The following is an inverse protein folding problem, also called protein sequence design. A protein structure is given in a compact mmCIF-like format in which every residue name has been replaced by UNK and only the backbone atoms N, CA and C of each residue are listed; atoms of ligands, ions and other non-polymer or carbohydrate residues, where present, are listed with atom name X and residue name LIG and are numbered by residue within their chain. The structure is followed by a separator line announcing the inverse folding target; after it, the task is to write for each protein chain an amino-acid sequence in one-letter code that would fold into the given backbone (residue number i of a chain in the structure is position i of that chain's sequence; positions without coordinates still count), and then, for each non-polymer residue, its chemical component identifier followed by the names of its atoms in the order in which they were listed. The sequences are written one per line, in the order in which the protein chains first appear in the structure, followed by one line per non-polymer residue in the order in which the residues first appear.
data_IF_626611909137
#
_entry.id   IF_626611909137
#
_cell.length_a   1.000
_cell.length_b   1.000
_cell.length_c   1.000
_cell.angle_alpha   90.00
_cell.angle_beta   90.00
_cell.angle_gamma   90.00
#
_symmetry.space_group_name_H-M   'P 1'
#
loop_
_entity.id
_entity.type
_entity.pdbx_description
1 polymer ?
#
# COMPACT_ATOMS: atom_id res chain seq x y z
N UNK A 1 -7.04 14.76 -23.72
CA UNK A 1 -7.01 16.45 -23.39
C UNK A 1 -7.84 16.56 -22.14
N UNK A 2 -7.81 16.09 -20.85
CA UNK A 2 -8.82 16.65 -19.84
C UNK A 2 -7.46 17.54 -18.79
N UNK A 3 -8.34 18.57 -18.44
CA UNK A 3 -7.66 19.74 -18.19
C UNK A 3 -7.11 19.51 -16.36
N UNK A 4 -5.87 20.32 -16.06
CA UNK A 4 -5.03 19.79 -15.26
C UNK A 4 -5.68 20.82 -14.09
N UNK A 5 -6.93 20.60 -13.59
CA UNK A 5 -6.92 21.14 -12.09
C UNK A 5 -7.63 20.20 -11.10
N UNK A 6 -6.27 20.02 -10.60
CA UNK A 6 -6.56 19.24 -9.19
C UNK A 6 -5.52 20.22 -8.08
N UNK A 7 -6.14 20.37 -7.11
CA UNK A 7 -5.26 21.44 -6.11
C UNK A 7 -4.55 20.61 -5.75
N UNK A 8 -3.13 21.74 -5.69
CA UNK A 8 -2.03 21.43 -5.24
C UNK A 8 -2.02 20.92 -3.54
N UNK A 9 -2.10 19.58 -3.23
CA UNK A 9 -2.31 19.06 -2.02
C UNK A 9 -0.86 19.19 -0.86
N UNK A 10 -0.86 20.43 -0.35
CA UNK A 10 0.62 20.13 0.24
C UNK A 10 2.36 19.92 -0.54
N UNK A 11 2.42 21.31 0.40
CA UNK A 11 3.87 21.27 0.05
C UNK A 11 5.21 20.33 0.62
N UNK A 12 6.04 20.09 0.18
CA UNK A 12 7.29 19.64 1.07
C UNK A 12 7.50 20.00 2.47
N UNK A 13 7.01 21.20 2.42
CA UNK A 13 7.20 22.02 3.98
C UNK A 13 6.27 21.65 4.84
N UNK A 14 4.99 21.87 4.53
CA UNK A 14 4.12 21.07 4.96
C UNK A 14 4.34 19.96 5.48
N UNK A 15 5.05 18.62 4.91
CA UNK A 15 5.09 17.54 5.36
C UNK A 15 6.08 17.46 6.49
N UNK A 16 7.30 18.68 6.28
CA UNK A 16 8.57 18.54 7.35
C UNK A 16 7.45 18.99 8.77
N UNK A 17 6.37 19.93 8.71
CA UNK A 17 5.89 20.31 10.19
C UNK A 17 4.99 19.48 10.42
N UNK A 18 4.27 18.28 9.95
CA UNK A 18 4.13 17.04 10.08
C UNK A 18 4.58 15.94 10.98
N UNK A 19 6.28 15.88 10.09
CA UNK A 19 7.43 14.96 10.34
C UNK A 19 7.49 15.82 12.18
N UNK A 20 7.81 16.76 12.02
CA UNK A 20 8.25 17.56 13.49
C UNK A 20 7.18 17.24 14.77
N UNK A 21 5.58 17.54 14.28
CA UNK A 21 4.54 17.07 15.03
C UNK A 21 4.11 15.78 15.68
N UNK A 22 5.11 14.87 14.68
CA UNK A 22 4.97 13.39 14.68
C UNK A 22 5.54 12.95 16.25
N UNK A 23 6.89 13.61 16.12
CA UNK A 23 8.03 13.27 16.60
C UNK A 23 8.09 13.74 18.37
N UNK A 24 7.09 15.11 17.88
CA UNK A 24 6.71 15.72 19.28
C UNK A 24 5.65 14.76 19.89
N UNK A 25 4.79 14.03 19.29
CA UNK A 25 3.60 13.24 19.71
C UNK A 25 4.25 12.55 20.24
N UNK A 26 5.35 11.65 20.22
CA UNK A 26 5.90 10.15 20.84
C UNK A 26 7.16 10.86 21.40
N UNK A 27 7.55 10.97 22.43
CA UNK A 27 8.33 12.08 23.55
C UNK A 27 9.42 11.91 23.44
N UNK A 28 10.14 12.05 22.15
CA UNK A 28 11.56 11.69 21.65
C UNK A 28 11.96 13.02 20.99
N UNK A 29 13.49 13.48 21.84
CA UNK A 29 14.72 13.96 21.21
C UNK A 29 15.02 13.81 20.01
N UNK A 30 15.52 14.89 19.16
CA UNK A 30 15.76 14.59 17.54
C UNK A 30 17.08 13.43 17.70
N UNK A 31 17.77 13.71 18.86
CA UNK A 31 18.81 12.30 19.08
C UNK A 31 18.11 10.99 19.11
N UNK A 32 17.11 11.08 19.79
CA UNK A 32 16.70 9.40 19.94
C UNK A 32 15.54 9.47 18.57
N UNK A 33 15.20 10.05 17.85
CA UNK A 33 14.51 10.02 16.82
C UNK A 33 15.35 9.44 15.41
N UNK A 34 16.75 10.41 15.62
CA UNK A 34 17.71 9.79 14.93
C UNK A 34 18.55 8.76 14.73
N UNK A 35 18.56 8.33 16.12
CA UNK A 35 18.85 7.07 16.75
C UNK A 35 18.02 5.53 16.23
N UNK A 36 16.81 5.96 16.02
CA UNK A 36 15.17 5.16 15.65
C UNK A 36 15.66 4.94 14.73
N UNK A 37 15.81 5.99 14.28
CA UNK A 37 16.03 5.53 12.44
C UNK A 37 17.03 5.40 11.45
N UNK A 38 18.43 5.15 12.57
CA UNK A 38 19.31 4.87 11.97
C UNK A 38 20.28 6.00 11.53
N UNK A 39 19.90 6.85 11.81
CA UNK A 39 20.91 8.45 11.42
C UNK A 39 21.91 9.00 12.66
N UNK A 40 22.61 10.39 12.78
CA UNK A 40 23.27 11.08 13.41
C UNK A 40 22.07 12.44 14.06
N UNK A 41 22.15 12.09 15.04
CA UNK A 41 21.44 13.51 15.67
C UNK A 41 21.60 14.99 14.60
N UNK A 42 22.24 15.16 13.94
CA UNK A 42 22.85 16.29 13.03
C UNK A 42 22.13 15.75 11.51
N UNK A 43 21.94 14.78 11.09
CA UNK A 43 21.71 14.00 9.85
C UNK A 43 20.01 14.41 10.05
N UNK A 44 19.03 13.69 11.33
CA UNK A 44 18.15 14.20 11.64
C UNK A 44 17.42 15.45 11.36
N UNK A 45 18.21 16.51 12.37
CA UNK A 45 17.88 17.41 11.94
C UNK A 45 18.10 18.46 10.73
N UNK A 46 18.76 17.93 9.98
CA UNK A 46 18.91 18.11 8.69
C UNK A 46 17.47 17.44 7.81
N UNK A 47 17.22 16.22 8.18
CA UNK A 47 16.22 16.12 7.51
C UNK A 47 14.69 16.56 8.41
N UNK A 48 14.49 16.70 9.25
CA UNK A 48 13.42 17.61 10.32
C UNK A 48 13.52 18.89 9.29
N UNK A 49 14.08 19.92 9.48
CA UNK A 49 14.71 21.14 8.82
C UNK A 49 14.60 21.18 7.22
N UNK A 50 14.70 20.19 6.75
CA UNK A 50 14.76 19.94 4.55
C UNK A 50 15.62 20.55 4.41
N UNK A 51 17.00 20.40 4.94
CA UNK A 51 18.32 20.79 4.39
C UNK A 51 18.43 19.39 3.39
N UNK A 52 18.15 18.11 3.97
CA UNK A 52 18.50 17.39 3.12
C UNK A 52 16.71 16.55 2.99
N UNK A 53 16.59 15.65 1.72
CA UNK A 53 15.64 14.77 1.56
C UNK A 53 15.56 13.36 2.42
N UNK A 54 13.85 13.61 2.68
CA UNK A 54 13.99 11.98 3.55
C UNK A 54 13.71 10.99 2.56
N UNK A 55 14.97 10.19 2.37
CA UNK A 55 15.25 9.22 1.65
C UNK A 55 13.83 7.95 2.05
N UNK A 56 13.47 6.65 1.10
CA UNK A 56 13.02 5.66 1.30
C UNK A 56 13.53 4.98 2.56
N UNK A 57 14.41 4.62 2.55
CA UNK A 57 15.13 3.69 4.03
C UNK A 57 15.15 4.65 5.61
N UNK A 58 14.99 5.92 5.51
CA UNK A 58 14.59 6.89 6.31
C UNK A 58 13.17 6.77 6.46
N UNK A 59 12.17 6.47 5.67
CA UNK A 59 10.70 6.67 5.57
C UNK A 59 10.69 5.27 5.97
N UNK A 60 10.99 4.19 5.71
CA UNK A 60 10.57 2.97 6.04
C UNK A 60 11.26 2.86 7.61
N UNK A 61 12.21 3.18 7.86
CA UNK A 61 12.46 3.28 8.92
C UNK A 61 11.96 4.07 10.49
N UNK A 62 10.91 5.17 9.52
CA UNK A 62 10.14 6.19 10.66
C UNK A 62 8.58 5.10 10.52
N UNK A 63 8.31 4.16 9.93
CA UNK A 63 6.84 3.37 9.86
C UNK A 63 7.52 2.70 10.55
N UNK A 64 8.61 1.79 11.00
CA UNK A 64 9.05 0.88 11.86
C UNK A 64 9.10 1.44 13.12
N UNK A 65 8.57 3.35 13.55
CA UNK A 65 8.23 3.59 15.06
C UNK A 65 7.22 3.85 14.97
N UNK A 66 5.74 3.34 14.63
CA UNK A 66 4.50 3.69 14.10
C UNK A 66 4.65 4.86 13.66
N UNK A 67 4.82 5.37 12.59
CA UNK A 67 4.84 6.40 11.78
C UNK A 67 3.71 6.26 11.05
N UNK A 68 2.49 7.09 10.65
CA UNK A 68 1.90 6.79 10.04
C UNK A 68 2.63 8.02 8.65
N UNK A 69 2.94 7.01 7.49
CA UNK A 69 3.62 7.64 6.20
C UNK A 69 2.56 8.23 5.72
N UNK A 70 1.62 7.94 5.30
CA UNK A 70 0.15 8.62 4.25
C UNK A 70 -0.02 10.06 5.02
N UNK A 71 -0.52 9.70 6.27
CA UNK A 71 -0.58 10.97 6.89
C UNK A 71 0.39 12.23 6.72
N UNK A 72 2.48 11.48 7.44
CA UNK A 72 3.10 12.75 7.49
C UNK A 72 3.24 13.27 5.62
N UNK A 73 3.42 12.51 4.75
CA UNK A 73 3.41 12.29 3.06
C UNK A 73 2.20 13.46 3.13
N UNK A 74 1.34 13.32 2.73
CA UNK A 74 -0.58 13.92 2.34
C UNK A 74 -1.19 14.64 2.99
N UNK A 75 -1.10 14.74 4.73
CA UNK A 75 -1.88 15.50 5.74
C UNK A 75 -3.21 14.50 5.78
N UNK A 76 -3.49 13.18 5.16
CA UNK A 76 -4.85 12.33 5.11
C UNK A 76 -4.10 11.39 6.09
N UNK A 77 -5.08 10.47 7.35
CA UNK A 77 -5.39 9.71 7.71
C UNK A 77 -6.11 8.99 7.08
N UNK A 78 -6.09 7.43 6.42
CA UNK A 78 -6.48 6.08 5.82
C UNK A 78 -6.60 5.82 6.75
N UNK A 79 -7.44 4.99 6.98
CA UNK A 79 -7.97 4.25 8.09
C UNK A 79 -8.65 3.02 6.76
N UNK A 80 -8.63 1.58 7.14
CA UNK A 80 -9.49 0.77 6.29
C UNK A 80 -9.45 -0.81 7.20
N UNK A 81 -10.91 -0.40 7.66
CA UNK A 81 -10.91 -1.60 8.71
C UNK A 81 -11.52 -3.03 7.84
N UNK A 82 -10.41 -4.06 7.89
CA UNK A 82 -11.16 -5.38 7.07
C UNK A 82 -9.95 -6.31 8.20
N UNK A 83 -9.70 -6.35 9.36
CA UNK A 83 -9.46 -7.07 10.50
C UNK A 83 -9.75 -8.52 10.21
N UNK A 84 -11.16 -9.10 9.98
CA UNK A 84 -11.98 -9.89 9.99
C UNK A 84 -11.21 -10.88 8.10
N UNK A 85 -11.47 -9.99 7.40
CA UNK A 85 -10.83 -10.52 6.60
C UNK A 85 -9.07 -10.78 6.57
N UNK A 86 -8.62 -9.60 6.40
CA UNK A 86 -7.21 -10.18 6.95
C UNK A 86 -7.24 -11.39 7.51
N UNK A 87 -7.70 -11.45 8.96
CA UNK A 87 -7.33 -12.79 10.06
C UNK A 87 -7.70 -13.59 9.01
N UNK A 88 -8.59 -14.23 8.39
CA UNK A 88 -9.28 -15.21 7.98
C UNK A 88 -8.57 -15.52 6.43
N UNK A 89 -7.61 -14.69 5.99
CA UNK A 89 -6.67 -14.97 5.24
C UNK A 89 -5.85 -15.09 5.62
N UNK A 90 -4.70 -14.75 6.72
CA UNK A 90 -3.96 -15.10 7.03
C UNK A 90 -3.81 -16.40 8.11
N UNK A 91 -4.93 -17.04 8.34
CA UNK A 91 -5.54 -18.30 9.01
C UNK A 91 -5.27 -19.70 7.80
N UNK A 92 -4.84 -19.14 6.48
CA UNK A 92 -5.01 -19.56 5.36
C UNK A 92 -3.27 -20.25 4.97
N UNK A 93 -2.19 -19.53 6.03
CA UNK A 93 -1.05 -19.85 6.33
C UNK A 93 -0.38 -20.00 5.20
N UNK A 94 0.34 -21.01 4.70
CA UNK A 94 1.05 -20.98 2.66
C UNK A 94 0.31 -21.12 2.23
N UNK A 95 -1.15 -20.93 2.50
CA UNK A 95 -1.92 -20.78 1.18
C UNK A 95 -2.27 -19.27 0.80
N UNK A 96 -2.27 -18.74 2.09
CA UNK A 96 -2.63 -17.45 2.29
C UNK A 96 -2.45 -16.23 0.73
N UNK A 97 -1.36 -16.76 -0.02
CA UNK A 97 -0.95 -15.70 -0.90
C UNK A 97 -2.49 -15.95 -1.99
N UNK A 98 -2.64 -17.51 -2.45
CA UNK A 98 -3.61 -18.01 -3.25
C UNK A 98 -5.19 -17.19 -2.81
N UNK A 99 -5.00 -17.54 -1.55
CA UNK A 99 -6.32 -17.35 -0.78
C UNK A 99 -6.36 -15.33 -0.75
N UNK A 100 -5.60 -14.55 -1.09
CA UNK A 100 -5.58 -13.41 -1.30
C UNK A 100 -5.77 -12.80 -2.47
N UNK A 101 -5.37 -13.24 -3.55
CA UNK A 101 -5.96 -13.92 -4.98
C UNK A 101 -6.98 -13.99 -5.65
N UNK A 102 -7.83 -15.38 -4.62
CA UNK A 102 -8.74 -15.46 -4.67
C UNK A 102 -10.05 -14.60 -4.54
N UNK A 103 -9.73 -13.59 -3.41
CA UNK A 103 -10.53 -12.50 -2.68
C UNK A 103 -10.11 -11.21 -3.53
N UNK A 104 -9.50 -11.27 -4.67
CA UNK A 104 -8.77 -9.78 -5.16
C UNK A 104 -10.12 -10.24 -6.56
N UNK A 105 -9.53 -11.52 -6.95
CA UNK A 105 -10.55 -11.97 -8.34
C UNK A 105 -11.80 -11.95 -7.83
N UNK A 106 -12.43 -12.24 -6.73
CA UNK A 106 -13.83 -12.23 -6.43
C UNK A 106 -14.34 -10.61 -6.78
N UNK A 107 -13.68 -9.80 -5.81
CA UNK A 107 -13.92 -8.27 -5.55
C UNK A 107 -13.81 -7.66 -6.62
N UNK A 108 -12.70 -7.73 -8.39
CA UNK A 108 -12.57 -7.75 -9.33
C UNK A 108 -14.25 -7.85 -10.05
N UNK A 109 -14.87 -9.40 -9.81
CA UNK A 109 -16.12 -9.47 -10.73
C UNK A 109 -17.20 -9.17 -10.07
N UNK A 110 -17.00 -8.69 -9.00
CA UNK A 110 -17.98 -8.04 -8.56
C UNK A 110 -18.42 -6.62 -8.65
N UNK A 111 -16.96 -6.02 -9.13
CA UNK A 111 -16.93 -4.62 -9.55
C UNK A 111 -17.49 -4.86 -11.42
N UNK A 112 -17.16 -5.03 -11.55
CA UNK A 112 -17.25 -5.55 -13.12
C UNK A 112 -18.88 -6.01 -13.43
N UNK A 113 -19.46 -6.69 -12.96
CA UNK A 113 -21.18 -6.57 -12.63
C UNK A 113 -21.91 -5.77 -12.07
N UNK A 114 -20.94 -4.49 -11.21
CA UNK A 114 -21.73 -3.41 -10.78
C UNK A 114 -22.84 -4.03 -9.34
N UNK A 115 -21.94 -5.14 -8.73
CA UNK A 115 -23.01 -5.42 -7.78
C UNK A 115 -22.23 -4.80 -6.13
N UNK A 116 -21.48 -3.69 -6.82
CA UNK A 116 -21.20 -3.02 -5.18
C UNK A 116 -21.40 -1.45 -5.60
N UNK A 117 -21.61 -1.07 -4.42
CA UNK A 117 -21.75 0.27 -4.06
C UNK A 117 -20.70 1.14 -3.68
N UNK A 118 -20.91 2.66 -3.93
CA UNK A 118 -19.03 3.39 -3.74
C UNK A 118 -18.28 2.99 -3.82
N UNK A 119 -18.01 1.92 -4.77
CA UNK A 119 -16.68 1.75 -5.66
C UNK A 119 -15.96 2.84 -6.35
N UNK A 120 -14.96 3.39 -6.08
CA UNK A 120 -14.78 4.73 -6.69
C UNK A 120 -13.69 4.10 -7.65
N UNK A 121 -13.83 4.50 -9.39
CA UNK A 121 -12.95 4.00 -10.51
C UNK A 121 -11.74 4.08 -10.31
N UNK A 122 -10.70 4.56 -9.30
CA UNK A 122 -9.58 4.47 -9.27
C UNK A 122 -9.24 3.40 -8.50
N UNK A 123 -10.15 2.68 -7.24
CA UNK A 123 -10.35 1.74 -6.41
C UNK A 123 -10.18 0.32 -7.10
N UNK A 124 -11.56 0.44 -8.27
CA UNK A 124 -11.61 -0.65 -9.08
C UNK A 124 -10.88 -0.79 -10.38
N UNK A 125 -10.20 0.15 -10.70
CA UNK A 125 -8.94 -0.52 -11.83
C UNK A 125 -7.15 -0.84 -11.26
N UNK A 126 -7.22 -0.48 -9.52
CA UNK A 126 -6.23 -1.27 -8.93
C UNK A 126 -6.42 -2.36 -8.75
N UNK A 127 -7.07 -2.51 -8.11
CA UNK A 127 -7.54 -4.08 -7.95
C UNK A 127 -7.76 -4.97 -9.02
N UNK A 128 -8.37 -4.58 -10.28
CA UNK A 128 -8.31 -5.52 -11.39
C UNK A 128 -6.70 -5.80 -11.99
N UNK A 129 -6.17 -4.70 -12.16
CA UNK A 129 -4.54 -4.57 -12.38
C UNK A 129 -3.75 -5.47 -11.26
N UNK A 130 -4.19 -5.18 -10.03
CA UNK A 130 -3.55 -6.00 -9.44
C UNK A 130 -3.84 -7.44 -9.47
N UNK A 131 -5.02 -7.36 -10.09
CA UNK A 131 -5.57 -9.46 -10.20
C UNK A 131 -4.74 -10.18 -11.14
N UNK A 132 -4.70 -9.39 -12.43
CA UNK A 132 -4.02 -10.07 -13.30
C UNK A 132 -2.75 -9.46 -13.41
N UNK A 133 -2.16 -8.76 -12.80
CA UNK A 133 -0.30 -8.91 -12.59
C UNK A 133 0.10 -9.34 -11.41
N UNK A 134 -0.53 -10.02 -10.54
CA UNK A 134 -0.34 -10.33 -9.13
C UNK A 134 0.85 -10.49 -8.39
N UNK A 135 2.11 -11.05 -9.31
CA UNK A 135 3.09 -11.25 -8.85
C UNK A 135 4.30 -10.51 -9.68
N UNK A 136 4.03 -9.63 -10.23
CA UNK A 136 5.00 -8.70 -11.23
C UNK A 136 4.17 -7.24 -10.73
N UNK A 137 2.93 -7.12 -10.19
CA UNK A 137 2.84 -5.72 -10.02
C UNK A 137 3.12 -4.46 -9.21
N UNK A 138 3.46 -3.28 -10.25
CA UNK A 138 4.47 -1.98 -9.91
C UNK A 138 2.95 -0.71 -9.86
N UNK A 139 3.55 -0.17 -8.56
CA UNK A 139 2.21 0.58 -8.60
C UNK A 139 2.61 2.12 -9.51
N UNK A 140 3.75 1.98 -9.29
CA UNK A 140 4.48 3.20 -10.51
C UNK A 140 4.41 2.68 -11.85
N UNK A 141 4.45 1.27 -12.43
CA UNK A 141 4.10 1.44 -13.82
C UNK A 141 2.37 1.72 -14.19
N UNK A 142 1.53 0.83 -13.02
CA UNK A 142 0.35 1.16 -13.17
C UNK A 142 0.06 2.90 -13.07
N UNK A 143 0.11 3.45 -12.48
CA UNK A 143 -0.26 4.77 -12.40
C UNK A 143 0.37 5.48 -14.11
N UNK A 144 1.52 5.13 -14.39
CA UNK A 144 2.04 5.42 -15.77
C UNK A 144 0.84 4.88 -17.06
N UNK A 145 1.02 4.10 -16.85
CA UNK A 145 -0.41 3.36 -17.62
C UNK A 145 -1.74 3.94 -17.70
N UNK A 146 -2.41 4.39 -16.51
CA UNK A 146 -3.51 5.35 -16.35
C UNK A 146 -3.26 6.53 -16.45
N UNK A 147 -1.99 7.45 -16.91
CA UNK A 147 -1.06 8.31 -17.52
C UNK A 147 -1.20 8.63 -18.68
N UNK A 148 -1.12 7.46 -19.51
CA UNK A 148 -0.99 7.21 -20.71
C UNK A 148 0.00 7.07 -21.42
N UNK A 149 1.04 7.72 -20.62
CA UNK A 149 2.72 7.89 -21.26
C UNK A 149 3.91 7.41 -21.24
N UNK A 150 4.52 7.03 -21.95
CA UNK A 150 6.20 6.47 -21.77
C UNK A 150 7.03 6.71 -20.64
N UNK A 151 7.74 6.20 -20.04
CA UNK A 151 9.01 6.23 -19.26
C UNK A 151 9.80 7.43 -18.75
N UNK A 152 9.70 7.81 -20.56
CA UNK A 152 10.60 8.99 -21.04
C UNK A 152 9.78 10.16 -19.78
N UNK A 153 8.62 10.20 -20.50
CA UNK A 153 7.74 11.34 -20.39
C UNK A 153 7.12 11.68 -18.68
N UNK A 154 7.35 10.11 -18.12
CA UNK A 154 6.97 10.49 -17.05
C UNK A 154 8.12 10.63 -16.03
N UNK A 155 9.12 9.99 -16.27
CA UNK A 155 10.10 10.53 -15.62
C UNK A 155 10.89 12.32 -15.27
N UNK A 156 10.27 12.82 -16.66
CA UNK A 156 10.23 13.89 -16.79
C UNK A 156 9.01 14.91 -16.34
N UNK A 157 7.89 14.27 -15.78
CA UNK A 157 7.03 14.81 -15.09
C UNK A 157 7.44 14.89 -13.71
N UNK A 158 8.02 13.62 -12.86
CA UNK A 158 8.11 13.52 -12.17
C UNK A 158 9.81 14.01 -11.29
N UNK A 159 10.45 15.38 -12.45
CA UNK A 159 11.59 15.42 -12.34
C UNK A 159 12.96 14.33 -11.53
N UNK A 160 12.45 13.40 -12.51
CA UNK A 160 13.86 12.16 -12.10
C UNK A 160 14.42 11.70 -13.29
N UNK A 161 15.80 11.22 -13.32
CA UNK A 161 16.12 10.52 -14.52
C UNK A 161 16.25 9.35 -14.64
N UNK A 162 15.94 9.26 -16.10
CA UNK A 162 15.14 7.28 -16.81
C UNK A 162 15.62 6.12 -15.81
N UNK A 163 16.74 6.45 -15.84
CA UNK A 163 18.00 5.30 -14.69
C UNK A 163 17.32 4.82 -13.60
N UNK A 164 16.90 6.05 -12.70
CA UNK A 164 16.09 6.46 -11.43
C UNK A 164 14.39 5.85 -11.68
N UNK A 165 14.08 6.09 -12.44
CA UNK A 165 12.77 6.23 -12.87
C UNK A 165 12.40 3.98 -13.26
N UNK A 166 12.93 3.71 -14.40
CA UNK A 166 13.18 2.38 -14.28
C UNK A 166 13.33 1.39 -13.39
N UNK A 167 14.47 2.10 -12.41
CA UNK A 167 14.34 1.40 -11.04
C UNK A 167 13.28 1.39 -10.05
N UNK A 168 12.49 1.95 -10.07
CA UNK A 168 10.75 2.57 -9.51
C UNK A 168 10.00 1.64 -10.02
N UNK A 169 10.00 1.59 -11.18
CA UNK A 169 9.15 0.48 -12.03
C UNK A 169 9.33 -0.91 -11.65
N UNK A 170 10.87 -1.49 -11.85
CA UNK A 170 10.82 -2.72 -11.07
C UNK A 170 10.89 -2.77 -9.90
N UNK A 171 10.72 -1.72 -9.23
CA UNK A 171 10.88 -2.21 -7.71
C UNK A 171 11.84 -2.44 -6.77
N UNK A 172 13.10 -2.21 -7.62
CA UNK A 172 14.65 -2.29 -7.12
C UNK A 172 15.15 -1.11 -6.41
N UNK A 173 14.48 0.32 -6.59
CA UNK A 173 14.45 1.47 -6.05
C UNK A 173 12.72 1.68 -5.34
N UNK A 174 12.29 2.45 -4.23
CA UNK A 174 11.33 3.25 -3.82
C UNK A 174 11.19 4.58 -3.93
N UNK A 175 10.72 5.13 -3.62
CA UNK A 175 10.35 6.55 -3.70
C UNK A 175 10.44 7.53 -2.40
N UNK A 176 11.76 8.25 -2.65
CA UNK A 176 11.77 9.41 -1.55
C UNK A 176 10.59 10.05 -1.18
N UNK A 177 10.37 10.89 -0.15
CA UNK A 177 8.86 11.70 0.19
C UNK A 177 8.61 12.99 -0.80
N UNK A 178 9.61 13.15 -1.47
CA UNK A 178 9.40 14.47 -2.00
C UNK A 178 8.48 13.42 -3.43
N UNK A 179 9.26 12.74 -3.97
CA UNK A 179 8.68 11.78 -4.99
C UNK A 179 7.33 11.07 -4.61
N UNK A 180 7.02 10.66 -3.35
CA UNK A 180 5.90 10.16 -3.28
C UNK A 180 4.86 11.70 -3.22
N UNK A 181 4.89 12.56 -2.71
CA UNK A 181 4.37 13.71 -2.69
C UNK A 181 3.84 13.82 -3.85
N UNK A 182 4.46 13.70 -4.85
CA UNK A 182 4.31 14.05 -6.37
C UNK A 182 3.66 13.14 -7.28
N UNK A 183 3.59 11.95 -6.82
CA UNK A 183 2.62 10.61 -7.31
C UNK A 183 1.88 10.60 -6.56
N UNK A 184 1.74 11.13 -5.19
CA UNK A 184 0.04 11.58 -4.72
C UNK A 184 -0.75 12.53 -5.27
N UNK A 185 0.36 13.60 -5.08
CA UNK A 185 -0.43 14.46 -6.15
C UNK A 185 -0.95 14.35 -7.75
N UNK A 186 -0.26 13.63 -8.12
CA UNK A 186 -0.60 13.48 -9.57
C UNK A 186 -1.77 12.51 -9.42
N UNK A 187 -2.02 11.21 -8.96
CA UNK A 187 -2.47 10.16 -9.17
C UNK A 187 -3.88 10.17 -8.01
N UNK A 188 -3.49 10.61 -6.58
CA UNK A 188 -4.20 10.36 -5.75
C UNK A 188 -4.33 9.27 -4.83
N UNK A 189 -3.35 8.29 -5.38
CA UNK A 189 -3.00 6.76 -4.64
C UNK A 189 -2.14 7.44 -3.66
N UNK A 190 -2.25 6.22 -2.19
CA UNK A 190 -1.91 6.54 -1.30
C UNK A 190 -0.38 6.32 -1.04
N UNK A 191 0.95 7.18 -0.38
CA UNK A 191 1.97 6.62 -0.61
C UNK A 191 2.36 5.41 -0.26
N UNK A 192 2.05 4.59 0.93
CA UNK A 192 2.00 3.71 1.31
C UNK A 192 1.72 2.49 -0.26
N UNK A 193 1.11 2.74 -0.95
CA UNK A 193 0.97 1.59 -2.11
C UNK A 193 2.09 1.75 -3.37
N UNK A 194 2.88 2.84 -3.11
CA UNK A 194 4.05 2.86 -3.58
C UNK A 194 5.50 2.10 -2.87
N UNK A 195 5.10 1.93 -1.64
CA UNK A 195 6.46 1.60 -1.24
C UNK A 195 6.24 -0.15 -0.81
N UNK A 196 7.18 -0.45 -0.26
CA UNK A 196 6.96 -1.94 0.29
C UNK A 196 6.96 -1.84 1.78
N UNK A 197 5.97 -1.17 2.43
CA UNK A 197 5.69 -0.88 3.88
C UNK A 197 4.53 -2.31 4.46
N UNK A 198 3.90 -2.52 3.59
CA UNK A 198 2.84 -3.80 4.31
C UNK A 198 3.03 -4.63 2.50
N UNK A 199 2.00 -5.77 2.91
CA UNK A 199 1.40 -6.01 1.74
C UNK A 199 0.41 -5.40 1.22
N UNK A 200 0.63 -4.31 0.22
CA UNK A 200 -0.30 -3.61 -0.64
C UNK A 200 -1.52 -4.04 -1.35
N UNK A 201 -0.79 -5.79 -1.95
CA UNK A 201 -1.98 -6.27 -2.08
C UNK A 201 -3.64 -6.48 -1.20
N UNK A 202 -2.99 -6.80 0.18
CA UNK A 202 -4.13 -7.07 1.55
C UNK A 202 -4.41 -5.14 1.38
N UNK A 203 -3.79 -4.45 1.20
CA UNK A 203 -4.36 -2.82 1.16
C UNK A 203 -5.24 -2.77 0.26
N UNK A 204 -4.73 -2.83 -1.21
CA UNK A 204 -6.24 -2.58 -2.31
C UNK A 204 -7.63 -3.58 -2.24
N UNK A 205 -7.19 -4.84 -1.02
CA UNK A 205 -8.42 -5.51 -0.74
C UNK A 205 -9.07 -4.92 0.60
N UNK A 206 -8.46 -4.19 1.31
CA UNK A 206 -8.94 -3.52 2.71
C UNK A 206 -9.70 -2.07 1.85
N UNK A 207 -9.37 -1.53 0.78
CA UNK A 207 -9.55 -0.56 0.51
C UNK A 207 -11.20 -0.54 -0.06
N UNK A 208 -11.32 -1.07 -0.59
CA UNK A 208 -12.67 -1.92 -1.29
C UNK A 208 -14.07 -2.97 -0.32
N UNK A 209 -13.04 -3.07 0.83
CA UNK A 209 -14.01 -4.36 2.00
C UNK A 209 -14.90 -3.17 2.34
N UNK A 210 -15.00 -1.84 2.37
CA UNK A 210 -15.88 -0.84 3.39
C UNK A 210 -17.11 -0.80 2.08
N UNK A 211 -17.07 -0.76 0.98
CA UNK A 211 -17.90 -1.10 -0.13
C UNK A 211 -18.43 -2.52 -0.64
N UNK A 212 -18.49 -3.23 0.27
CA UNK A 212 -19.26 -4.59 0.40
C UNK A 212 -20.45 -4.42 1.90
N UNK A 213 -21.63 -5.04 1.42
CA UNK A 213 -22.32 -5.45 2.65
C UNK A 213 -22.10 -6.48 2.84
N UNK A 214 -23.07 -6.23 4.38
CA UNK A 214 -23.04 -7.34 5.88
C UNK A 214 -22.81 -8.56 4.98
N UNK A 215 -24.00 -8.69 4.28
CA UNK A 215 -23.94 -10.50 3.27
C UNK A 215 -23.01 -10.91 2.86
N UNK A 216 -22.25 -9.99 1.61
CA UNK A 216 -21.48 -10.26 1.24
C UNK A 216 -20.25 -10.12 1.65
N UNK A 217 -19.85 -9.53 2.82
CA UNK A 217 -18.50 -10.02 3.63
C UNK A 217 -18.58 -11.46 4.18
N UNK A 218 -19.77 -11.52 4.89
CA UNK A 218 -19.68 -13.14 5.30
C UNK A 218 -19.95 -14.12 4.38
N UNK A 219 -19.92 -14.13 3.10
CA UNK A 219 -19.62 -14.83 1.72
C UNK A 219 -18.47 -15.13 1.81
N UNK A 220 -17.59 -14.09 1.40
CA UNK A 220 -15.85 -13.55 1.26
C UNK A 220 -15.42 -14.45 2.64
N UNK A 221 -16.00 -14.01 3.30
CA UNK A 221 -15.13 -14.97 4.89
C UNK A 221 -15.56 -16.42 4.62
N UNK A 222 -16.89 -16.89 4.00
CA UNK A 222 -17.14 -18.08 4.09
C UNK A 222 -16.27 -18.63 3.27
N UNK A 223 -15.80 -17.80 2.13
CA UNK A 223 -15.41 -18.53 0.80
C UNK A 223 -13.79 -19.01 1.03
N UNK A 224 -13.05 -17.98 1.91
CA UNK A 224 -11.99 -18.13 2.32
C UNK A 224 -11.51 -19.02 3.31
N UNK A 225 -12.43 -19.31 3.93
CA UNK A 225 -12.61 -20.39 5.01
C UNK A 225 -12.59 -21.95 4.50
N UNK A 226 -13.78 -21.98 3.59
CA UNK A 226 -13.45 -23.15 2.64
C UNK A 226 -12.64 -23.43 1.56
N UNK A 227 -12.18 -22.54 1.14
CA UNK A 227 -10.65 -22.25 0.30
C UNK A 227 -9.67 -22.92 0.92
N UNK A 228 -9.61 -22.48 2.39
CA UNK A 228 -8.85 -23.04 3.89
C UNK A 228 -9.02 -24.77 3.70
N UNK A 229 -9.74 -24.97 4.11
CA UNK A 229 -10.42 -26.10 4.49
C UNK A 229 -9.95 -27.04 3.06
N UNK A 230 -10.61 -27.03 2.07
CA UNK A 230 -9.93 -27.58 1.12
C UNK A 230 -8.34 -27.80 0.77
N UNK A 231 -7.90 -26.48 1.03
CA UNK A 231 -6.04 -26.69 0.38
C UNK A 231 -5.86 -27.60 1.47
N UNK A 232 -6.30 -27.36 2.87
CA UNK A 232 -5.38 -28.49 4.43
C UNK A 232 -5.86 -29.91 4.09
N UNK A 233 -6.91 -29.69 3.43
CA UNK A 233 -7.50 -31.24 3.38
C UNK A 233 -8.04 -31.73 4.77
N UNK A 234 -8.82 -32.92 4.85
CA UNK A 234 -8.63 -33.37 6.20
C UNK A 234 -7.75 -33.90 6.59
N UNK A 235 -7.05 -33.07 7.34
CA UNK A 235 -5.33 -34.05 7.81
C UNK A 235 -6.15 -34.51 9.70
N UNK A 236 -7.20 -34.40 9.82
CA UNK A 236 -7.88 -35.01 11.03
C UNK A 236 -8.42 -36.41 10.12
N UNK A 237 -8.94 -36.61 9.35
CA UNK A 237 -9.08 -37.73 9.09
C UNK A 237 -7.95 -38.95 8.54
N UNK A 238 -6.56 -38.63 8.34
CA UNK A 238 -5.51 -39.44 8.36
C UNK A 238 -4.98 -39.81 9.97
N UNK A 239 -5.00 -38.92 10.74
CA UNK A 239 -4.89 -38.91 12.18
C UNK A 239 -5.24 -40.34 13.19
N UNK A 240 -6.45 -40.48 12.83
CA UNK A 240 -7.95 -41.61 12.78
C UNK A 240 -7.66 -43.09 12.54
N UNK A 241 -7.09 -43.05 10.99
CA UNK A 241 -5.82 -44.55 10.51
C UNK A 241 -5.27 -45.53 10.86
N UNK A 242 -4.09 -44.36 11.45
CA UNK A 242 -2.95 -44.70 12.21
C UNK A 242 -3.19 -45.64 13.72
N UNK A 243 -4.36 -45.52 14.37
CA UNK A 243 -4.57 -46.07 15.39
C UNK A 243 -5.50 -47.52 15.30
N UNK A 244 -5.71 -47.64 13.81
CA UNK A 244 -6.91 -49.08 13.65
C UNK A 244 -6.10 -50.03 13.06
N UNK A 245 -4.41 -50.20 12.70
CA UNK A 245 -3.60 -50.75 12.24
C UNK A 245 -2.50 -52.13 13.43
#
# INVERSE_FOLDING_TARGET
MAGWRRVVMGSYDEMLVRLEKYRKSIPMKQKQMGQAIGVSQEQYSYLENGNTKLTDKNLKALADTGADIDYIITGEHFQYSADELEDEINRAGKERDFALKMVANVMSEKIERGELQNVSRSEAKLIEAMADSWDDFSMVNFVREEEQCSQIEMAQRLGVGIKKYRELEKETLYPDAELLLSLYNMSGYQPALFMNLCDRRMLAVKMLWSAFEAGDKLQLLDFVRNLRNIMQGNTDEQKNNDYRG
#
